data_IF_820375003973
#
_entry.id   IF_820375003973
#
_cell.length_a   1.000
_cell.length_b   1.000
_cell.length_c   1.000
_cell.angle_alpha   90.00
_cell.angle_beta   90.00
_cell.angle_gamma   90.00
#
_symmetry.space_group_name_H-M   'P 1'
#
loop_
_entity.id
_entity.type
_entity.pdbx_description
1 polymer ?
#
# COMPACT_ATOMS: atom_id res chain seq x y z
N UNK A 1 38.01 34.74 19.96
CA UNK A 1 39.29 33.56 18.72
C UNK A 1 39.40 32.41 19.36
N UNK A 2 38.64 31.21 19.34
CA UNK A 2 38.52 30.15 19.98
C UNK A 2 39.37 29.36 19.46
N UNK A 3 40.30 28.59 19.97
CA UNK A 3 40.68 27.02 20.55
C UNK A 3 41.30 26.48 18.67
N UNK A 4 42.51 25.45 19.18
CA UNK A 4 42.92 24.67 18.27
C UNK A 4 43.06 23.01 19.65
N UNK A 5 42.37 22.04 18.33
CA UNK A 5 42.80 20.64 18.78
C UNK A 5 42.35 19.86 17.94
N UNK A 6 42.65 18.86 17.62
CA UNK A 6 42.88 17.96 16.31
C UNK A 6 42.04 16.62 15.96
N UNK A 7 42.18 16.27 14.93
CA UNK A 7 41.21 15.03 14.27
C UNK A 7 42.79 13.84 14.70
N UNK A 8 41.95 12.53 15.46
CA UNK A 8 42.42 11.43 15.54
C UNK A 8 43.20 10.50 14.49
N UNK A 9 43.82 9.85 14.77
CA UNK A 9 44.91 9.19 13.79
C UNK A 9 43.95 7.43 12.91
N UNK A 10 44.79 7.38 12.18
CA UNK A 10 44.75 6.15 11.45
C UNK A 10 44.89 5.02 12.33
N UNK A 11 44.54 3.81 11.46
CA UNK A 11 44.48 2.65 11.32
C UNK A 11 45.07 2.17 10.64
N UNK A 12 46.01 1.01 10.25
CA UNK A 12 46.47 0.50 8.86
C UNK A 12 45.61 -0.73 8.36
N UNK A 13 45.02 -1.17 7.58
CA UNK A 13 45.26 -2.63 7.25
C UNK A 13 44.88 -2.81 6.01
N UNK A 14 45.71 -3.13 5.21
CA UNK A 14 45.73 -3.82 4.13
C UNK A 14 45.58 -3.37 2.44
N UNK A 15 46.78 -3.73 1.94
CA UNK A 15 47.38 -3.75 0.48
C UNK A 15 46.12 -4.68 -0.15
N UNK A 16 46.08 -3.94 -1.28
CA UNK A 16 45.52 -4.34 -2.48
C UNK A 16 46.04 -3.19 -3.60
N UNK A 17 47.07 -3.59 -3.99
CA UNK A 17 47.41 -2.61 -4.84
C UNK A 17 47.36 -2.72 -6.39
N UNK A 18 45.74 -2.15 -6.73
CA UNK A 18 46.00 -1.70 -8.09
C UNK A 18 46.15 -0.69 -8.55
N UNK A 19 47.47 -0.76 -9.36
CA UNK A 19 48.11 0.38 -9.77
C UNK A 19 47.19 1.66 -10.78
N UNK A 20 46.93 2.47 -10.73
CA UNK A 20 45.97 3.60 -10.47
C UNK A 20 46.72 3.56 -12.46
N UNK A 21 46.41 3.53 -13.52
CA UNK A 21 46.73 3.76 -14.34
C UNK A 21 46.64 4.92 -15.15
N UNK A 22 48.06 5.69 -14.51
CA UNK A 22 48.44 7.21 -15.48
C UNK A 22 47.71 7.16 -16.71
N UNK A 23 46.47 7.81 -17.23
CA UNK A 23 45.91 8.15 -18.38
C UNK A 23 46.97 9.05 -18.48
N UNK A 24 47.40 8.38 -19.57
CA UNK A 24 48.56 8.97 -20.95
C UNK A 24 47.87 10.04 -21.36
N UNK A 25 48.41 11.16 -20.89
CA UNK A 25 48.11 12.28 -21.51
C UNK A 25 48.66 12.37 -23.39
N UNK A 26 47.52 12.09 -24.03
CA UNK A 26 47.84 12.16 -25.49
C UNK A 26 49.06 12.79 -26.42
N UNK A 27 50.17 12.04 -26.34
CA UNK A 27 51.60 12.99 -26.74
C UNK A 27 51.01 13.41 -27.93
N UNK A 28 51.00 15.11 -27.94
CA UNK A 28 50.56 15.46 -28.95
C UNK A 28 51.68 15.48 -30.35
N UNK A 29 51.50 14.63 -31.28
CA UNK A 29 52.34 15.13 -32.50
C UNK A 29 52.51 16.59 -32.86
N UNK A 30 53.88 16.85 -32.90
CA UNK A 30 54.18 17.93 -33.37
C UNK A 30 53.56 18.26 -34.66
N UNK A 31 52.84 19.17 -34.91
CA UNK A 31 52.33 19.36 -36.40
C UNK A 31 53.77 20.54 -37.07
N UNK A 32 54.57 20.07 -37.92
CA UNK A 32 55.30 20.66 -38.94
C UNK A 32 54.34 21.70 -39.87
N UNK A 33 54.43 22.83 -39.38
CA UNK A 33 53.86 24.12 -39.99
C UNK A 33 54.98 24.38 -41.37
N UNK A 34 54.68 23.96 -42.21
CA UNK A 34 55.40 24.92 -43.50
C UNK A 34 55.61 25.79 -43.73
N UNK A 35 56.81 26.45 -44.42
CA UNK A 35 57.09 27.79 -44.43
C UNK A 35 55.62 28.69 -44.90
N UNK A 36 55.91 29.79 -44.29
CA UNK A 36 54.91 30.87 -44.02
C UNK A 36 55.33 31.91 -44.62
N UNK A 37 54.42 32.59 -45.57
CA UNK A 37 54.93 33.11 -46.79
C UNK A 37 54.47 35.02 -46.59
N UNK A 38 52.71 34.93 -45.20
CA UNK A 38 52.59 36.37 -45.32
C UNK A 38 51.53 35.86 -43.54
N UNK A 39 51.82 37.36 -43.08
CA UNK A 39 50.80 37.19 -41.63
C UNK A 39 49.08 36.66 -41.69
N UNK A 40 48.86 36.84 -42.65
CA UNK A 40 47.36 36.36 -43.00
C UNK A 40 47.38 34.75 -42.98
N UNK A 41 48.29 33.59 -44.02
CA UNK A 41 48.78 32.66 -43.64
C UNK A 41 49.05 31.95 -42.42
N UNK A 42 49.74 33.02 -41.07
CA UNK A 42 49.96 32.63 -40.37
C UNK A 42 48.51 32.39 -39.00
N UNK A 43 47.65 33.41 -39.88
CA UNK A 43 46.52 33.82 -38.34
C UNK A 43 45.62 32.31 -38.98
N UNK A 44 45.14 32.14 -40.37
CA UNK A 44 44.81 30.90 -40.64
C UNK A 44 45.18 29.71 -39.77
N UNK A 45 46.41 29.80 -40.06
CA UNK A 45 47.28 28.01 -39.52
C UNK A 45 46.98 28.27 -37.54
N UNK A 46 47.38 29.69 -37.10
CA UNK A 46 46.99 29.55 -35.99
C UNK A 46 45.07 29.44 -35.77
N UNK A 47 44.35 29.65 -36.15
CA UNK A 47 42.83 30.09 -35.68
C UNK A 47 42.22 28.17 -36.20
N UNK A 48 43.00 27.70 -37.80
CA UNK A 48 43.07 25.84 -37.26
C UNK A 48 43.26 25.10 -36.33
N UNK A 49 44.46 25.79 -35.74
CA UNK A 49 44.80 24.93 -34.73
C UNK A 49 44.28 25.71 -33.49
N UNK A 50 43.92 26.75 -32.89
CA UNK A 50 42.87 26.49 -31.90
C UNK A 50 41.28 26.26 -32.01
N UNK A 51 40.89 26.05 -33.50
CA UNK A 51 39.97 25.11 -33.73
C UNK A 51 39.77 23.73 -33.41
N UNK A 52 41.25 23.37 -34.20
CA UNK A 52 41.39 22.05 -33.47
C UNK A 52 41.59 21.54 -31.56
N UNK A 53 42.25 22.33 -31.38
CA UNK A 53 42.17 21.83 -29.74
C UNK A 53 40.85 22.22 -28.90
N UNK A 54 39.93 23.35 -29.83
CA UNK A 54 38.37 23.76 -29.31
C UNK A 54 37.82 22.10 -29.07
N UNK A 55 37.83 21.65 -30.31
CA UNK A 55 37.30 20.32 -30.82
C UNK A 55 37.87 19.33 -30.04
N UNK A 56 39.14 19.02 -29.71
CA UNK A 56 39.26 17.90 -28.91
C UNK A 56 39.26 18.49 -27.62
N UNK A 57 38.79 19.45 -27.08
CA UNK A 57 38.06 19.50 -25.38
C UNK A 57 36.90 19.74 -25.48
N UNK A 58 35.93 19.81 -26.44
CA UNK A 58 34.31 19.68 -26.71
C UNK A 58 34.45 18.32 -26.60
N UNK A 59 35.38 17.22 -26.83
CA UNK A 59 35.19 15.61 -27.20
C UNK A 59 35.70 15.08 -26.17
N UNK A 60 36.46 15.57 -25.64
CA UNK A 60 36.44 15.07 -23.89
C UNK A 60 35.51 15.40 -23.11
N UNK A 61 35.47 16.84 -23.22
CA UNK A 61 33.71 16.84 -22.19
C UNK A 61 32.72 16.23 -22.97
N UNK A 62 31.98 15.98 -23.65
CA UNK A 62 31.60 15.12 -24.25
C UNK A 62 31.52 13.37 -23.63
N UNK A 63 32.82 13.24 -23.21
CA UNK A 63 33.08 11.99 -23.13
C UNK A 63 32.64 11.92 -21.35
N UNK A 64 33.08 13.12 -21.02
CA UNK A 64 32.72 12.77 -19.34
C UNK A 64 31.22 13.55 -18.87
N UNK A 65 30.92 13.55 -19.93
CA UNK A 65 29.54 13.95 -19.50
C UNK A 65 28.61 12.51 -19.98
N UNK A 66 29.17 11.57 -21.25
CA UNK A 66 28.57 10.49 -21.20
C UNK A 66 29.12 9.53 -19.85
N UNK A 67 29.91 9.64 -19.52
CA UNK A 67 30.36 9.04 -18.04
C UNK A 67 29.37 9.09 -16.75
N UNK A 68 29.22 10.55 -16.64
CA UNK A 68 28.39 11.15 -16.06
C UNK A 68 26.81 10.55 -15.69
N UNK A 69 26.05 10.87 -17.36
CA UNK A 69 24.92 10.55 -17.75
C UNK A 69 25.02 8.75 -17.60
N UNK A 70 25.88 7.90 -17.98
CA UNK A 70 25.59 6.93 -17.32
C UNK A 70 25.73 6.46 -15.49
N UNK A 71 26.68 7.10 -15.33
CA UNK A 71 26.18 6.79 -13.57
C UNK A 71 25.23 7.73 -12.91
N UNK A 72 24.47 8.52 -13.93
CA UNK A 72 23.01 9.16 -13.39
C UNK A 72 22.27 7.99 -13.41
N UNK A 73 22.14 7.45 -14.55
CA UNK A 73 21.30 6.19 -14.89
C UNK A 73 21.65 5.15 -13.82
N UNK A 74 22.73 5.25 -13.69
CA UNK A 74 22.85 3.67 -12.60
C UNK A 74 22.65 4.12 -11.31
N UNK A 75 22.45 5.43 -10.66
CA UNK A 75 22.13 5.78 -9.61
C UNK A 75 20.66 5.83 -9.37
N UNK A 76 19.91 5.97 -10.40
CA UNK A 76 18.45 6.26 -10.85
C UNK A 76 17.18 4.87 -10.74
N UNK A 77 18.42 3.69 -11.50
CA UNK A 77 18.30 2.26 -11.35
C UNK A 77 17.99 1.39 -10.21
N UNK A 78 19.48 1.98 -9.50
CA UNK A 78 19.61 1.58 -8.18
C UNK A 78 18.54 2.12 -6.97
N UNK A 79 18.12 3.39 -7.64
CA UNK A 79 16.92 4.32 -6.28
C UNK A 79 15.74 3.59 -6.64
N UNK A 80 15.77 3.06 -7.91
CA UNK A 80 14.32 2.24 -8.08
C UNK A 80 13.63 1.19 -7.41
N UNK A 81 15.23 0.37 -7.34
CA UNK A 81 15.29 -0.80 -6.69
C UNK A 81 15.41 -0.64 -5.30
N UNK A 82 15.83 0.05 -4.67
CA UNK A 82 15.80 0.55 -3.26
C UNK A 82 14.49 0.74 -2.64
N UNK A 83 13.33 1.96 -3.84
CA UNK A 83 12.23 2.08 -3.38
C UNK A 83 11.16 0.98 -3.37
N UNK A 84 11.55 -0.16 -4.21
CA UNK A 84 10.55 -1.40 -4.03
C UNK A 84 10.99 -2.02 -2.84
N UNK A 85 12.12 -2.02 -2.21
CA UNK A 85 12.60 -2.67 -1.18
C UNK A 85 12.02 -2.49 -0.23
N UNK A 86 11.56 -0.79 0.44
CA UNK A 86 11.46 -0.28 1.29
C UNK A 86 9.79 -0.06 1.37
N UNK A 87 9.62 -0.40 0.25
CA UNK A 87 7.68 -0.45 0.42
C UNK A 87 7.77 -2.03 0.73
N UNK A 88 7.97 -2.81 0.38
CA UNK A 88 8.33 -4.50 0.93
C UNK A 88 8.79 -4.30 2.66
N UNK A 89 9.36 -3.70 2.51
CA UNK A 89 9.47 -3.62 4.26
C UNK A 89 8.65 -2.64 5.23
N UNK A 90 7.71 -1.71 4.85
CA UNK A 90 6.78 -1.17 5.35
C UNK A 90 5.81 -2.04 5.46
N UNK A 91 5.44 -2.84 4.35
CA UNK A 91 4.06 -3.29 4.22
C UNK A 91 4.72 -4.89 5.60
N UNK A 92 5.41 -5.03 5.70
CA UNK A 92 5.90 -6.22 6.40
C UNK A 92 6.33 -5.59 8.10
N UNK A 93 6.23 -4.25 7.96
CA UNK A 93 6.42 -3.84 9.59
C UNK A 93 4.85 -3.47 9.68
N UNK A 94 3.93 -3.01 9.03
CA UNK A 94 2.52 -2.57 9.30
C UNK A 94 1.67 -4.14 9.80
N UNK A 95 2.10 -5.00 8.75
CA UNK A 95 1.42 -6.18 9.33
C UNK A 95 2.17 -6.66 10.91
N UNK A 96 3.36 -6.70 10.76
CA UNK A 96 4.45 -6.57 12.30
C UNK A 96 3.26 -6.12 13.43
N UNK A 97 2.99 -4.79 12.93
CA UNK A 97 2.24 -3.64 14.47
C UNK A 97 0.67 -4.38 14.51
N UNK A 98 0.33 -4.34 13.35
CA UNK A 98 -1.24 -4.89 13.17
C UNK A 98 -1.27 -6.89 14.01
N UNK A 99 -0.12 -7.22 13.59
CA UNK A 99 -0.32 -8.94 14.33
C UNK A 99 0.09 -9.01 16.09
N UNK A 100 1.10 -8.38 16.08
CA UNK A 100 1.36 -7.58 18.02
C UNK A 100 0.16 -7.00 18.33
N UNK A 101 -0.50 -6.01 18.22
CA UNK A 101 -2.09 -5.54 18.37
C UNK A 101 -3.13 -6.48 18.73
N UNK A 102 -3.36 -7.51 17.47
CA UNK A 102 -4.35 -8.40 17.61
C UNK A 102 -3.65 -9.53 18.81
N UNK A 103 -2.95 -9.88 18.96
CA UNK A 103 -2.23 -10.91 19.84
C UNK A 103 -2.45 -10.25 21.32
N UNK A 104 -1.87 -8.90 21.24
CA UNK A 104 -2.16 -7.99 22.74
C UNK A 104 -3.43 -7.99 22.97
N UNK A 105 -4.49 -7.62 22.50
CA UNK A 105 -6.00 -7.66 22.13
C UNK A 105 -6.48 -8.56 22.65
N UNK A 106 -5.94 -9.99 22.27
CA UNK A 106 -6.49 -11.81 22.63
C UNK A 106 -6.29 -11.94 24.03
N UNK A 107 -5.02 -11.75 24.20
CA UNK A 107 -3.67 -12.36 25.33
C UNK A 107 -3.97 -11.66 26.62
N UNK A 108 -4.52 -10.04 26.68
CA UNK A 108 -4.23 -9.36 27.56
C UNK A 108 -5.71 -8.54 27.92
N UNK A 109 -6.90 -9.46 27.60
CA UNK A 109 -8.68 -8.63 27.69
C UNK A 109 -9.01 -8.83 28.87
N UNK A 110 -8.02 -9.08 29.91
CA UNK A 110 -8.35 -8.38 31.23
C UNK A 110 -7.75 -7.59 32.24
N UNK A 111 -6.90 -6.43 30.90
CA UNK A 111 -6.57 -5.26 31.75
C UNK A 111 -6.43 -4.37 30.63
N UNK A 112 -6.63 -4.80 29.31
CA UNK A 112 -6.75 -3.12 28.25
C UNK A 112 -7.53 -1.55 28.58
N UNK A 113 -6.71 -1.14 29.21
CA UNK A 113 -7.15 0.39 29.02
C UNK A 113 -7.43 0.88 27.68
N UNK A 114 -8.64 1.35 27.26
CA UNK A 114 -9.36 1.94 25.91
C UNK A 114 -8.84 2.89 25.06
N UNK A 115 -7.76 3.83 26.02
CA UNK A 115 -7.60 5.10 25.86
C UNK A 115 -5.97 4.53 24.81
N UNK A 116 -5.42 3.09 24.84
CA UNK A 116 -4.47 2.93 23.72
C UNK A 116 -5.06 2.57 22.25
N UNK A 117 -5.86 2.14 22.15
CA UNK A 117 -6.20 1.23 21.37
C UNK A 117 -6.91 1.95 19.70
N UNK A 118 -6.79 3.50 20.37
CA UNK A 118 -7.30 4.44 19.15
C UNK A 118 -6.56 4.73 18.22
N UNK A 119 -4.80 5.27 19.03
CA UNK A 119 -4.09 5.95 18.03
C UNK A 119 -3.16 5.16 17.99
N UNK A 120 -3.10 3.86 17.23
CA UNK A 120 -2.02 3.05 16.93
C UNK A 120 -2.24 2.52 15.93
N UNK A 121 -3.90 2.59 15.01
CA UNK A 121 -4.27 2.20 13.65
C UNK A 121 -4.22 3.70 12.33
N UNK A 122 -3.60 4.74 13.04
CA UNK A 122 -3.57 5.66 12.23
C UNK A 122 -2.31 6.63 11.45
N UNK A 123 -1.57 5.69 12.12
CA UNK A 123 -0.21 6.50 12.37
C UNK A 123 0.57 5.61 11.28
N UNK A 124 0.16 4.31 11.24
CA UNK A 124 1.16 3.54 10.29
C UNK A 124 0.50 3.37 8.84
N UNK A 125 -0.89 3.43 7.99
CA UNK A 125 -1.03 4.03 6.96
C UNK A 125 -0.60 5.43 6.36
N UNK A 126 0.03 6.27 6.77
CA UNK A 126 0.22 7.24 6.09
C UNK A 126 1.97 7.33 5.89
N UNK A 127 2.67 6.36 6.17
CA UNK A 127 3.95 6.67 6.59
C UNK A 127 4.91 6.66 5.23
N UNK A 128 4.40 6.06 4.15
CA UNK A 128 5.23 5.77 3.09
C UNK A 128 4.54 7.26 2.04
N UNK A 129 3.56 7.99 2.35
CA UNK A 129 3.29 8.84 1.98
C UNK A 129 4.06 10.30 1.97
N UNK A 130 4.34 10.38 3.22
CA UNK A 130 4.48 11.36 4.13
C UNK A 130 6.73 11.50 3.76
N UNK A 131 7.08 10.11 3.65
CA UNK A 131 8.48 10.05 3.53
C UNK A 131 9.18 10.80 2.66
N UNK A 132 8.72 11.51 1.42
CA UNK A 132 9.26 12.70 0.66
C UNK A 132 8.98 13.93 1.09
N UNK A 133 8.42 14.43 2.16
CA UNK A 133 7.93 15.58 2.68
C UNK A 133 9.06 16.05 4.30
N UNK A 134 9.76 14.33 4.52
CA UNK A 134 10.31 14.51 5.49
C UNK A 134 11.77 14.96 5.16
N UNK A 135 12.73 15.92 6.20
CA UNK A 135 13.86 15.79 5.68
C UNK A 135 14.64 14.65 6.65
N UNK A 136 16.33 14.98 6.51
CA UNK A 136 17.39 14.02 7.19
C UNK A 136 16.80 13.62 8.46
N UNK A 137 16.60 14.77 9.07
CA UNK A 137 17.14 14.50 10.53
C UNK A 137 15.39 14.18 11.37
N UNK A 138 13.95 14.93 10.52
CA UNK A 138 12.60 14.40 10.71
C UNK A 138 12.43 13.34 10.33
N UNK A 139 13.07 12.89 9.29
CA UNK A 139 13.06 10.69 8.83
C UNK A 139 13.76 9.80 10.01
N UNK A 140 14.81 10.37 10.73
CA UNK A 140 15.80 9.32 11.19
C UNK A 140 14.94 9.57 12.73
N UNK A 141 14.02 10.26 13.34
CA UNK A 141 13.53 10.88 14.48
C UNK A 141 12.04 10.31 14.80
N UNK A 142 11.44 10.20 13.30
CA UNK A 142 9.99 9.80 12.75
C UNK A 142 10.39 8.25 12.86
N UNK A 143 11.51 7.75 12.08
CA UNK A 143 11.76 6.22 12.00
C UNK A 143 12.01 5.43 13.15
N UNK A 144 12.91 6.23 14.69
CA UNK A 144 13.26 6.34 15.83
C UNK A 144 11.46 5.87 16.16
N UNK A 145 10.94 6.62 16.58
CA UNK A 145 9.40 6.77 17.29
C UNK A 145 8.73 5.73 17.09
N UNK A 146 8.74 4.79 15.34
CA UNK A 146 8.12 3.70 15.32
C UNK A 146 8.46 2.78 15.69
N UNK A 147 10.08 2.65 15.66
CA UNK A 147 10.83 1.30 15.98
C UNK A 147 10.58 1.52 17.75
N UNK A 148 10.87 2.42 18.06
CA UNK A 148 10.33 2.30 20.01
C UNK A 148 8.80 1.49 20.21
N UNK A 149 7.94 2.05 19.04
CA UNK A 149 6.23 2.07 19.29
C UNK A 149 6.35 0.19 19.43
N UNK A 150 6.39 -0.06 18.35
CA UNK A 150 6.69 -1.86 17.92
C UNK A 150 7.60 -2.43 18.97
N UNK A 151 8.58 -2.21 19.38
CA UNK A 151 9.71 -2.49 20.51
C UNK A 151 8.68 -2.46 21.62
N UNK A 152 8.04 -1.34 22.13
CA UNK A 152 6.93 -1.28 23.36
C UNK A 152 6.13 -2.34 23.64
N UNK A 153 5.29 -2.27 22.24
CA UNK A 153 4.11 -3.26 22.28
C UNK A 153 4.85 -4.88 21.84
N UNK A 154 5.73 -5.40 21.58
CA UNK A 154 6.27 -6.70 21.30
C UNK A 154 6.66 -7.00 23.24
N UNK A 155 7.53 -5.68 23.47
CA UNK A 155 8.03 -5.95 25.34
C UNK A 155 6.30 -6.49 26.06
N UNK A 156 5.56 -5.83 26.07
CA UNK A 156 4.11 -6.07 26.58
C UNK A 156 3.72 -7.78 25.91
N UNK A 157 4.11 -7.51 24.88
CA UNK A 157 3.09 -9.31 24.46
C UNK A 157 4.29 -10.48 24.95
N UNK A 158 5.82 -9.96 24.88
CA UNK A 158 6.29 -11.12 25.57
C UNK A 158 6.31 -11.04 27.33
N UNK A 159 5.38 -10.00 27.75
CA UNK A 159 5.01 -10.12 29.06
C UNK A 159 3.81 -10.99 29.52
N UNK A 160 2.66 -10.61 28.62
CA UNK A 160 1.53 -11.79 28.52
C UNK A 160 1.55 -13.35 28.27
N UNK A 161 2.64 -13.70 27.50
CA UNK A 161 3.05 -14.65 26.87
C UNK A 161 3.49 -15.12 28.17
N UNK A 162 4.20 -14.63 29.06
CA UNK A 162 5.17 -14.90 30.48
C UNK A 162 4.05 -15.73 31.56
N UNK A 163 2.87 -14.74 31.24
CA UNK A 163 2.45 -14.50 32.13
C UNK A 163 1.01 -15.55 32.18
N UNK A 164 0.87 -16.22 30.63
CA UNK A 164 -0.13 -17.25 30.26
C UNK A 164 1.13 -18.66 30.77
N UNK A 165 1.98 -18.72 30.34
CA UNK A 165 2.64 -19.72 30.64
C UNK A 165 2.98 -19.96 32.24
N UNK A 166 2.83 -19.42 33.07
CA UNK A 166 3.25 -19.42 34.59
C UNK A 166 1.58 -19.94 34.71
N UNK A 167 1.07 -19.19 34.38
CA UNK A 167 -0.78 -19.28 34.41
C UNK A 167 -0.95 -20.82 34.34
N UNK A 168 -0.69 -21.24 33.18
CA UNK A 168 -0.77 -22.67 32.75
C UNK A 168 0.35 -23.61 33.65
N UNK A 169 1.47 -23.71 33.95
CA UNK A 169 1.99 -24.48 35.07
C UNK A 169 1.58 -24.31 35.76
N UNK A 170 1.16 -23.61 36.73
CA UNK A 170 -0.13 -23.78 37.79
C UNK A 170 -1.42 -24.69 37.83
N UNK A 171 -1.40 -24.20 36.59
CA UNK A 171 -2.89 -25.01 36.46
C UNK A 171 -2.56 -26.92 36.09
N UNK A 172 -1.51 -26.85 35.09
CA UNK A 172 -0.39 -28.07 35.22
C UNK A 172 -0.46 -28.88 36.88
N UNK A 173 0.42 -28.46 37.14
CA UNK A 173 0.51 -28.44 39.04
C UNK A 173 -0.25 -28.64 39.75
N UNK A 174 -1.68 -28.02 39.59
CA UNK A 174 -2.99 -28.25 40.33
C UNK A 174 -3.31 -29.76 39.76
N UNK A 175 -3.22 -29.86 38.26
CA UNK A 175 -4.03 -31.32 37.95
C UNK A 175 -3.36 -32.42 38.29
N UNK A 176 -2.31 -32.11 38.60
CA UNK A 176 -1.18 -33.15 39.19
C UNK A 176 -1.63 -33.52 40.50
N UNK A 177 -1.55 -32.57 41.58
CA UNK A 177 -1.87 -33.01 42.76
C UNK A 177 -2.76 -33.28 42.51
N UNK A 178 -3.93 -32.95 42.27
CA UNK A 178 -5.45 -33.52 42.84
C UNK A 178 -5.73 -34.71 42.17
N UNK A 179 -4.77 -35.17 40.51
CA UNK A 179 -4.84 -36.86 40.23
C UNK A 179 -3.52 -37.60 41.43
N UNK A 180 -2.95 -37.20 41.63
CA UNK A 180 -2.14 -37.87 42.99
C UNK A 180 -3.07 -38.11 44.20
N UNK A 181 -3.91 -37.31 44.70
CA UNK A 181 -4.95 -37.22 45.73
C UNK A 181 -5.97 -37.61 45.44
N UNK A 182 -6.75 -38.22 44.62
CA UNK A 182 -7.61 -39.02 43.97
C UNK A 182 -7.02 -40.07 43.73
N UNK A 183 -6.17 -40.44 43.57
CA UNK A 183 -5.57 -41.96 43.42
C UNK A 183 -4.60 -42.61 44.81
N UNK A 184 -4.39 -41.62 45.76
CA UNK A 184 -4.24 -41.58 46.86
C UNK A 184 -5.34 -42.62 47.77
N UNK A 185 -6.72 -41.83 47.48
CA UNK A 185 -8.21 -41.36 48.31
C UNK A 185 -9.01 -42.97 47.87
N UNK A 186 -8.37 -43.47 46.51
CA UNK A 186 -8.89 -44.46 46.05
C UNK A 186 -8.04 -45.77 46.71
N UNK A 187 -6.59 -45.71 46.50
CA UNK A 187 -6.22 -46.33 47.50
C UNK A 187 -6.46 -47.01 48.98
N UNK A 188 -6.91 -45.99 49.74
CA UNK A 188 -6.99 -45.92 51.19
C UNK A 188 -8.43 -46.65 51.34
N UNK A 189 -9.16 -46.21 50.33
CA UNK A 189 -11.01 -46.74 49.90
C UNK A 189 -10.64 -47.83 50.00
N UNK A 190 -10.11 -48.39 48.98
CA UNK A 190 -9.64 -49.94 48.62
C UNK A 190 -8.98 -50.80 49.89
N UNK A 191 -8.21 -50.16 50.26
CA UNK A 191 -7.41 -50.59 51.66
C UNK A 191 -8.70 -50.93 52.90
N UNK A 192 -9.22 -49.74 53.10
CA UNK A 192 -10.53 -49.87 53.59
C UNK A 192 -11.33 -50.81 53.99
N UNK A 193 -12.44 -51.41 52.63
CA UNK A 193 -12.49 -51.84 51.82
C UNK A 193 -12.49 -53.77 52.19
N UNK A 194 -10.90 -53.63 51.95
CA UNK A 194 -10.32 -54.88 52.21
C UNK A 194 -10.22 -54.84 53.88
N UNK A 195 -9.83 -54.25 54.34
CA UNK A 195 -9.99 -54.35 56.15
C UNK A 195 -11.46 -54.75 56.83
N UNK A 196 -12.71 -54.25 56.13
CA UNK A 196 -14.00 -54.43 56.31
C UNK A 196 -14.65 -55.96 55.93
N UNK A 197 -13.81 -56.52 55.30
CA UNK A 197 -14.25 -58.00 55.12
C UNK A 197 -14.41 -59.04 55.95
N UNK A 198 -13.61 -58.58 56.88
CA UNK A 198 -13.15 -60.06 58.34
C UNK A 198 -13.69 -59.71 59.06
N UNK A 199 -14.73 -59.59 59.63
CA UNK A 199 -15.44 -59.72 60.76
C UNK A 199 -17.31 -59.91 61.14
N UNK A 200 -17.41 -61.30 60.49
CA UNK A 200 -18.83 -61.73 60.21
C UNK A 200 -18.41 -63.03 61.36
N UNK A 201 -19.07 -62.47 62.52
CA UNK A 201 -19.51 -63.61 63.54
C UNK A 201 -20.05 -62.92 64.50
N UNK A 202 -21.40 -63.64 65.39
CA UNK A 202 -22.43 -63.80 66.36
C UNK A 202 -23.46 -63.00 66.65
N UNK A 203 -24.54 -62.97 66.79
CA UNK A 203 -25.59 -63.51 66.94
C UNK A 203 -25.93 -62.96 68.28
N UNK A 204 -27.48 -62.46 67.88
CA UNK A 204 -28.48 -62.70 68.91
C UNK A 204 -29.21 -61.73 70.08
N UNK A 205 -30.29 -60.93 69.93
CA UNK A 205 -31.51 -61.57 70.95
C UNK A 205 -32.25 -60.02 70.73
N UNK A 206 -33.61 -59.91 70.71
CA UNK A 206 -34.41 -58.79 70.27
C UNK A 206 -35.17 -58.48 71.72
N UNK A 207 -35.62 -56.81 71.86
CA UNK A 207 -36.22 -56.30 72.49
C UNK A 207 -35.93 -55.56 73.90
N UNK A 208 -35.53 -54.18 73.62
CA UNK A 208 -36.66 -53.44 74.78
C UNK A 208 -36.50 -52.15 73.74
N UNK A 209 -37.04 -51.64 72.91
CA UNK A 209 -38.18 -50.61 72.19
C UNK A 209 -38.03 -49.41 73.67
N UNK A 210 -38.21 -48.33 73.96
CA UNK A 210 -38.79 -46.77 73.28
C UNK A 210 -37.71 -45.72 74.12
N UNK A 211 -36.05 -46.21 74.20
CA UNK A 211 -35.45 -44.97 74.46
C UNK A 211 -34.54 -43.99 73.20
N UNK A 212 -33.93 -45.52 72.55
CA UNK A 212 -33.68 -44.63 71.23
C UNK A 212 -34.02 -44.74 70.03
N UNK A 213 -35.47 -44.46 69.83
CA UNK A 213 -35.81 -43.94 68.46
C UNK A 213 -36.49 -42.65 68.03
N UNK A 214 -36.23 -42.29 69.66
CA UNK A 214 -36.52 -40.69 69.36
C UNK A 214 -34.63 -39.84 68.94
N UNK A 215 -33.56 -40.25 69.97
CA UNK A 215 -32.41 -39.83 69.51
C UNK A 215 -31.99 -40.15 67.65
N UNK A 216 -32.53 -41.38 67.59
CA UNK A 216 -32.01 -41.95 65.70
C UNK A 216 -32.86 -41.34 64.91
N UNK A 217 -34.55 -40.64 65.29
CA UNK A 217 -35.28 -40.17 64.42
C UNK A 217 -34.72 -38.59 64.37
N UNK A 218 -34.52 -38.09 65.48
CA UNK A 218 -33.98 -36.30 65.90
C UNK A 218 -32.72 -36.46 64.91
N UNK A 219 -31.82 -36.67 65.23
CA UNK A 219 -30.40 -37.33 63.85
C UNK A 219 -30.98 -37.34 62.70
N UNK A 220 -31.91 -38.47 62.07
CA UNK A 220 -32.60 -38.26 60.81
C UNK A 220 -32.95 -37.06 60.13
N UNK A 221 -33.58 -36.37 61.06
CA UNK A 221 -34.57 -35.51 61.40
C UNK A 221 -33.76 -33.54 60.75
N UNK A 222 -33.10 -33.48 61.77
CA UNK A 222 -31.65 -32.95 61.59
C UNK A 222 -30.84 -33.05 60.27
N UNK A 223 -30.13 -34.57 60.00
CA UNK A 223 -29.63 -34.54 58.92
C UNK A 223 -30.62 -33.83 57.64
N UNK A 224 -31.71 -34.51 57.55
CA UNK A 224 -32.52 -34.22 56.45
C UNK A 224 -32.91 -32.41 56.05
N UNK A 225 -33.21 -31.49 57.74
CA UNK A 225 -33.37 -30.79 57.40
C UNK A 225 -32.17 -30.04 56.73
N UNK A 226 -31.07 -30.03 58.01
CA UNK A 226 -29.48 -29.69 57.01
C UNK A 226 -29.44 -30.22 55.54
N UNK A 227 -29.79 -31.54 54.85
CA UNK A 227 -29.59 -31.52 53.66
C UNK A 227 -30.56 -30.33 52.62
N UNK A 228 -31.77 -29.92 53.28
CA UNK A 228 -32.71 -29.63 52.66
C UNK A 228 -32.23 -28.11 52.61
N UNK A 229 -31.39 -27.62 53.79
CA UNK A 229 -30.72 -26.42 53.67
C UNK A 229 -29.92 -26.21 52.69
N UNK A 230 -28.84 -27.07 52.57
CA UNK A 230 -27.80 -27.03 51.44
C UNK A 230 -28.47 -27.24 50.16
N UNK A 231 -29.42 -27.66 49.86
CA UNK A 231 -30.23 -27.45 48.63
C UNK A 231 -30.89 -26.56 48.66
N UNK A 232 -31.81 -25.75 49.52
CA UNK A 232 -31.81 -24.18 49.16
C UNK A 232 -30.49 -23.41 48.57
N UNK A 233 -29.46 -23.74 49.75
CA UNK A 233 -28.47 -22.65 49.22
C UNK A 233 -27.73 -22.96 48.07
N UNK A 234 -27.71 -24.03 47.34
CA UNK A 234 -26.82 -24.20 46.38
C UNK A 234 -28.27 -24.24 45.13
N UNK A 235 -29.14 -23.91 45.38
CA UNK A 235 -30.49 -23.55 44.62
C UNK A 235 -30.66 -21.91 44.21
N UNK A 236 -30.00 -21.34 45.32
CA UNK A 236 -29.56 -19.89 45.51
C UNK A 236 -28.67 -19.54 44.63
N UNK A 237 -27.26 -20.41 44.91
CA UNK A 237 -26.11 -19.83 43.98
C UNK A 237 -26.35 -20.26 42.93
N UNK A 238 -27.06 -20.99 42.35
CA UNK A 238 -27.39 -21.04 40.90
C UNK A 238 -28.31 -20.03 40.18
N UNK A 239 -29.55 -19.53 40.85
CA UNK A 239 -30.12 -18.49 40.51
C UNK A 239 -29.30 -17.07 40.09
N UNK A 240 -28.17 -16.85 41.43
CA UNK A 240 -27.21 -15.97 41.32
C UNK A 240 -26.44 -16.14 40.26
N UNK A 241 -25.58 -17.12 39.75
CA UNK A 241 -24.91 -17.40 38.14
C UNK A 241 -25.91 -17.31 37.77
N UNK A 242 -27.09 -17.35 37.22
CA UNK A 242 -27.76 -17.83 36.14
C UNK A 242 -28.05 -16.15 35.78
N UNK A 243 -28.30 -15.12 36.81
CA UNK A 243 -28.48 -13.73 37.02
C UNK A 243 -27.44 -12.92 36.09
N UNK A 244 -26.16 -13.36 36.64
CA UNK A 244 -24.44 -13.10 36.46
C UNK A 244 -24.42 -13.21 35.04
N UNK A 245 -24.68 -14.30 34.25
CA UNK A 245 -24.48 -15.24 33.07
C UNK A 245 -25.57 -14.37 32.39
N UNK A 246 -26.52 -13.99 32.91
CA UNK A 246 -27.52 -13.50 32.00
C UNK A 246 -27.43 -12.41 31.62
N UNK A 247 -26.82 -11.28 33.04
CA UNK A 247 -26.26 -9.17 32.92
C UNK A 247 -25.36 -9.68 31.31
N UNK A 248 -24.49 -10.54 31.87
CA UNK A 248 -23.34 -10.61 31.03
C UNK A 248 -23.62 -10.69 29.48
N UNK A 249 -24.52 -11.79 29.29
CA UNK A 249 -25.14 -11.81 27.52
C UNK A 249 -25.49 -10.70 26.97
N UNK A 250 -26.33 -9.70 27.85
CA UNK A 250 -27.06 -8.47 28.02
C UNK A 250 -25.98 -7.46 27.22
N UNK A 251 -24.77 -7.55 28.02
CA UNK A 251 -23.63 -6.74 27.98
C UNK A 251 -22.69 -7.30 26.71
N UNK A 252 -22.39 -8.08 26.63
CA UNK A 252 -21.75 -8.65 25.21
C UNK A 252 -22.77 -8.64 23.82
N UNK A 253 -24.37 -8.91 23.97
CA UNK A 253 -25.26 -8.38 22.90
C UNK A 253 -25.23 -7.21 22.65
N UNK A 254 -25.04 -5.98 23.84
CA UNK A 254 -25.29 -4.46 23.43
C UNK A 254 -23.76 -4.39 22.82
N UNK A 255 -22.69 -4.66 23.19
CA UNK A 255 -21.33 -4.38 22.77
C UNK A 255 -21.20 -4.70 21.13
N UNK A 256 -21.28 -5.83 20.93
CA UNK A 256 -21.74 -6.64 19.41
C UNK A 256 -22.46 -5.27 18.50
N UNK A 257 -23.75 -5.47 19.02
CA UNK A 257 -24.97 -4.00 18.37
C UNK A 257 -23.89 -2.75 18.10
N UNK A 258 -23.41 -2.42 19.36
CA UNK A 258 -22.29 -0.77 18.81
C UNK A 258 -21.41 -1.44 18.24
N UNK A 259 -20.00 -2.59 17.86
CA UNK A 259 -19.70 -2.80 16.86
C UNK A 259 -19.83 -2.73 15.78
N UNK A 260 -20.69 -3.20 14.96
CA UNK A 260 -21.54 -3.84 14.27
C UNK A 260 -22.14 -1.83 13.48
N UNK A 261 -22.99 -1.43 14.41
CA UNK A 261 -22.54 0.39 14.32
C UNK A 261 -21.28 1.02 13.89
N UNK A 262 -20.51 0.80 14.68
CA UNK A 262 -19.40 1.08 14.31
C UNK A 262 -18.90 0.65 12.69
N UNK A 263 -18.94 -0.31 13.07
CA UNK A 263 -18.02 -1.14 11.35
C UNK A 263 -19.14 -0.63 10.36
N UNK A 264 -20.09 -0.61 10.56
CA UNK A 264 -20.95 0.06 9.36
C UNK A 264 -20.40 1.55 9.20
N UNK A 265 -20.46 2.67 10.37
CA UNK A 265 -19.60 4.18 10.23
C UNK A 265 -18.71 4.29 9.42
N UNK A 266 -17.40 3.16 9.92
CA UNK A 266 -16.42 3.24 9.43
C UNK A 266 -16.35 2.56 8.18
N UNK A 267 -17.41 2.01 7.37
CA UNK A 267 -17.19 1.44 5.79
C UNK A 267 -17.57 2.26 5.53
N UNK A 268 -19.00 3.36 6.03
CA UNK A 268 -19.65 4.37 5.32
C UNK A 268 -18.47 5.57 4.77
N UNK A 269 -17.26 5.97 5.94
CA UNK A 269 -16.37 6.62 5.80
C UNK A 269 -15.20 6.34 4.99
N UNK A 270 -15.02 4.95 4.70
CA UNK A 270 -13.99 4.22 3.50
C UNK A 270 -14.72 4.67 2.41
N UNK A 271 -15.99 4.45 2.00
CA UNK A 271 -16.57 4.71 0.74
C UNK A 271 -16.23 6.10 0.15
N UNK A 272 -16.73 6.86 0.97
CA UNK A 272 -16.12 8.45 0.95
C UNK A 272 -15.04 8.94 1.03
N UNK A 273 -13.59 8.24 1.56
CA UNK A 273 -12.51 8.35 0.84
C UNK A 273 -12.21 8.00 -0.12
N UNK A 274 -12.49 6.81 -0.31
CA UNK A 274 -12.52 5.98 -2.07
C UNK A 274 -13.20 6.93 -2.86
N UNK A 275 -14.32 7.39 -2.72
CA UNK A 275 -14.94 8.44 -3.75
C UNK A 275 -13.91 9.92 -4.40
N UNK A 276 -13.36 10.33 -2.90
CA UNK A 276 -12.49 11.51 -2.83
C UNK A 276 -11.19 11.48 -3.50
N UNK A 277 -10.38 10.20 -3.32
CA UNK A 277 -9.33 9.44 -4.14
C UNK A 277 -9.65 9.32 -5.79
N UNK A 278 -10.80 8.53 -6.07
CA UNK A 278 -11.20 8.69 -7.12
C UNK A 278 -11.39 9.83 -8.13
N UNK A 279 -12.13 10.83 -7.29
CA UNK A 279 -12.18 11.86 -8.29
C UNK A 279 -10.65 13.15 -8.10
N UNK A 280 -9.76 12.88 -7.42
CA UNK A 280 -8.67 13.35 -7.16
C UNK A 280 -7.57 12.81 -8.47
N UNK A 281 -7.73 11.28 -8.68
CA UNK A 281 -7.40 10.32 -9.65
C UNK A 281 -7.83 11.00 -10.92
N UNK A 282 -9.17 11.37 -11.01
CA UNK A 282 -9.73 11.94 -12.55
C UNK A 282 -9.42 13.29 -12.81
N UNK A 283 -9.11 14.38 -11.81
CA UNK A 283 -8.84 15.57 -11.87
C UNK A 283 -7.24 15.51 -12.06
N UNK A 284 -6.05 14.58 -11.43
CA UNK A 284 -4.64 14.24 -11.96
C UNK A 284 -5.22 13.90 -13.39
N UNK A 285 -5.46 13.57 -14.44
CA UNK A 285 -5.40 12.40 -15.50
C UNK A 285 -5.91 13.66 -16.14
N UNK A 286 -6.51 14.57 -16.24
CA UNK A 286 -6.94 15.59 -16.85
C UNK A 286 -6.09 17.05 -17.10
N UNK A 287 -5.31 16.67 -15.93
CA UNK A 287 -4.03 17.97 -16.07
C UNK A 287 -3.09 17.22 -16.52
N UNK A 288 -2.87 16.24 -16.09
CA UNK A 288 -1.89 15.38 -17.47
C UNK A 288 -2.07 15.73 -19.11
N UNK A 289 -3.16 15.32 -19.08
CA UNK A 289 -3.93 15.88 -21.08
C UNK A 289 -2.96 17.23 -20.76
N UNK A 290 -3.91 18.52 -20.42
CA UNK A 290 -3.26 19.18 -20.34
C UNK A 290 -1.84 19.54 -20.31
N UNK A 291 -1.65 19.08 -19.54
CA UNK A 291 0.35 19.07 -19.59
C UNK A 291 0.68 18.96 -20.95
N UNK A 292 0.52 17.68 -21.77
CA UNK A 292 0.75 16.68 -23.08
C UNK A 292 0.34 18.17 -24.18
N UNK A 293 -0.84 18.72 -24.11
CA UNK A 293 -1.41 19.43 -24.84
C UNK A 293 -0.08 20.96 -25.16
N UNK A 294 0.17 21.32 -23.97
CA UNK A 294 0.89 22.47 -23.78
C UNK A 294 2.21 22.30 -24.24
N UNK A 295 2.51 21.04 -23.65
CA UNK A 295 4.19 20.69 -24.50
C UNK A 295 4.36 20.36 -25.82
N UNK A 296 3.03 19.43 -26.37
CA UNK A 296 2.44 19.96 -27.69
C UNK A 296 2.40 20.98 -28.48
N UNK A 297 2.35 22.49 -27.82
CA UNK A 297 2.17 23.41 -28.30
C UNK A 297 3.89 24.50 -28.34
N UNK A 298 4.46 24.42 -26.84
CA UNK A 298 5.72 24.20 -26.83
C UNK A 298 6.68 24.15 -27.60
N UNK A 299 6.48 22.59 -27.98
CA UNK A 299 7.20 22.44 -29.14
C UNK A 299 6.84 22.44 -30.80
N UNK A 300 5.68 22.80 -30.82
CA UNK A 300 5.28 23.78 -32.10
C UNK A 300 5.85 25.21 -32.39
N UNK A 301 5.85 25.69 -31.26
CA UNK A 301 6.18 27.30 -30.97
C UNK A 301 7.53 27.09 -31.74
N UNK A 302 8.26 26.14 -30.39
CA UNK A 302 9.91 26.01 -30.72
C UNK A 302 10.68 25.69 -32.00
N UNK A 303 9.74 24.57 -32.68
CA UNK A 303 10.44 24.67 -34.04
C UNK A 303 9.44 26.28 -35.11
N UNK A 304 9.06 26.84 -34.71
CA UNK A 304 8.78 27.99 -35.74
C UNK A 304 9.81 28.98 -35.38
N UNK A 305 10.12 29.06 -33.92
CA UNK A 305 11.02 30.38 -33.48
C UNK A 305 12.86 29.56 -34.23
N UNK A 306 12.88 27.99 -34.49
CA UNK A 306 14.02 27.20 -35.02
C UNK A 306 14.17 28.06 -36.85
N UNK A 307 13.10 28.09 -37.12
CA UNK A 307 13.13 28.00 -38.55
C UNK A 307 13.01 29.15 -39.34
N UNK A 308 12.52 30.65 -38.41
CA UNK A 308 12.72 31.96 -38.21
C UNK A 308 14.08 32.33 -37.65
N UNK A 309 14.85 31.39 -37.27
CA UNK A 309 16.16 31.65 -36.75
C UNK A 309 17.40 31.27 -38.05
N UNK A 310 16.99 30.11 -38.29
CA UNK A 310 17.40 29.97 -39.59
C UNK A 310 17.62 30.77 -40.88
N UNK A 311 16.20 31.35 -41.03
CA UNK A 311 16.19 32.39 -41.78
C UNK A 311 16.67 33.46 -41.86
N UNK A 312 16.68 34.27 -40.72
CA UNK A 312 17.59 35.24 -39.89
C UNK A 312 19.20 34.94 -40.52
N UNK A 313 19.69 33.82 -40.31
CA UNK A 313 21.01 33.56 -39.74
C UNK A 313 21.02 33.51 -41.89
N UNK A 314 20.28 32.73 -42.34
CA UNK A 314 20.71 32.89 -43.47
C UNK A 314 20.46 34.69 -43.94
N UNK A 315 19.62 34.95 -43.77
CA UNK A 315 19.81 36.92 -44.29
C UNK A 315 20.79 37.35 -43.97
N UNK A 316 21.50 37.30 -42.41
CA UNK A 316 22.82 37.98 -42.40
C UNK A 316 23.45 37.24 -43.15
N UNK A 317 24.01 35.84 -43.44
CA UNK A 317 24.98 35.46 -44.40
C UNK A 317 24.98 36.55 -45.74
N UNK A 318 23.99 36.79 -46.26
CA UNK A 318 23.78 37.37 -47.66
C UNK A 318 24.02 39.01 -47.74
N UNK A 319 23.85 39.15 -46.37
CA UNK A 319 24.15 40.89 -46.18
C UNK A 319 25.50 40.90 -45.56
N UNK A 320 26.47 39.92 -45.18
CA UNK A 320 27.94 40.02 -45.06
C UNK A 320 28.62 39.56 -46.44
N UNK A 321 27.81 38.83 -47.14
CA UNK A 321 28.68 38.46 -48.59
C UNK A 321 28.26 39.91 -49.15
N UNK A 322 27.13 40.75 -49.47
CA UNK A 322 27.07 41.96 -50.09
C UNK A 322 27.83 42.47 -49.45
N UNK A 323 28.24 43.02 -47.98
CA UNK A 323 29.79 43.79 -47.47
C UNK A 323 30.55 43.87 -48.64
N UNK A 324 30.65 42.49 -48.20
CA UNK A 324 32.62 41.43 -48.33
C UNK A 324 32.19 42.09 -49.97
N UNK A 325 31.60 42.13 -50.76
CA UNK A 325 31.62 42.09 -52.49
C UNK A 325 31.56 43.49 -52.78
N UNK A 326 31.35 44.60 -52.15
CA UNK A 326 31.46 45.81 -52.05
C UNK A 326 30.65 46.20 -53.28
N UNK A 327 29.41 45.47 -53.60
CA UNK A 327 28.14 46.53 -54.16
C UNK A 327 27.48 47.25 -53.81
N UNK A 328 27.91 48.47 -53.92
CA UNK A 328 27.19 49.76 -53.41
C UNK A 328 25.82 49.65 -54.53
N UNK A 329 25.04 49.99 -53.87
CA UNK A 329 23.43 50.25 -54.31
C UNK A 329 23.70 52.03 -54.94
N UNK A 330 24.41 51.99 -55.26
CA UNK A 330 24.47 53.67 -55.85
C UNK A 330 23.62 53.73 -57.78
N UNK A 331 23.11 54.16 -58.19
CA UNK A 331 22.39 54.19 -59.61
C UNK A 331 22.97 53.01 -60.01
N UNK A 332 21.56 52.46 -60.80
CA UNK A 332 20.97 52.01 -61.88
C UNK A 332 21.24 52.52 -62.98
N UNK A 333 22.88 52.79 -63.51
CA UNK A 333 23.28 52.60 -64.66
C UNK A 333 23.56 51.10 -65.42
N UNK A 334 22.72 50.84 -66.17
CA UNK A 334 22.30 50.39 -67.27
C UNK A 334 23.12 49.70 -68.13
N UNK A 335 24.32 49.01 -67.35
CA UNK A 335 25.91 48.34 -67.88
C UNK A 335 25.35 47.00 -67.93
N UNK A 336 25.75 46.46 -69.55
CA UNK A 336 25.83 45.23 -69.74
C UNK A 336 26.45 44.54 -69.24
N UNK A 337 26.14 43.26 -68.30
CA UNK A 337 26.93 42.70 -67.37
C UNK A 337 26.29 42.11 -66.68
N UNK A 338 25.40 40.86 -66.89
CA UNK A 338 24.35 40.23 -65.75
C UNK A 338 23.03 39.25 -66.48
N UNK A 339 22.97 39.05 -67.54
CA UNK A 339 22.40 38.15 -67.85
C UNK A 339 22.30 36.88 -67.54
N UNK A 340 21.91 36.45 -66.61
CA UNK A 340 20.74 35.27 -65.94
C UNK A 340 21.27 34.19 -67.24
N UNK A 341 21.55 33.17 -67.24
CA UNK A 341 21.96 32.43 -68.27
C UNK A 341 20.56 31.75 -68.92
N UNK A 342 19.63 31.75 -69.72
CA UNK A 342 18.52 31.33 -69.74
C UNK A 342 18.62 29.92 -69.58
N UNK A 343 19.34 29.13 -69.12
CA UNK A 343 19.71 27.81 -68.21
C UNK A 343 18.79 28.09 -66.93
N UNK A 344 19.53 28.78 -66.42
CA UNK A 344 19.42 29.13 -64.95
C UNK A 344 18.11 29.64 -64.35
N UNK A 345 17.22 30.77 -65.81
CA UNK A 345 16.03 31.04 -66.00
C UNK A 345 15.43 29.86 -65.54
N UNK A 346 15.12 29.06 -66.86
CA UNK A 346 14.72 27.86 -66.54
C UNK A 346 14.84 27.28 -65.55
N UNK A 347 15.82 26.69 -65.35
CA UNK A 347 16.14 25.72 -64.00
C UNK A 347 15.44 26.54 -62.90
N UNK A 348 15.20 28.05 -62.61
CA UNK A 348 14.63 28.29 -61.40
C UNK A 348 12.99 28.43 -61.72
N UNK A 349 12.55 28.89 -62.78
CA UNK A 349 11.07 28.46 -63.01
C UNK A 349 10.89 26.91 -62.85
N UNK A 350 11.15 25.84 -63.50
CA UNK A 350 11.81 24.18 -62.82
C UNK A 350 11.01 24.11 -61.45
N UNK A 351 11.98 25.10 -60.90
CA UNK A 351 12.14 24.86 -58.83
C UNK A 351 10.65 25.54 -59.11
N UNK A 352 10.66 26.34 -59.40
CA UNK A 352 9.07 27.46 -58.96
C UNK A 352 8.06 26.53 -58.88
N UNK A 353 8.06 25.86 -60.31
CA UNK A 353 6.68 25.05 -60.63
C UNK A 353 6.70 23.88 -59.42
N UNK A 354 7.86 22.93 -59.54
CA UNK A 354 7.76 21.95 -58.01
C UNK A 354 7.51 22.50 -56.72
N UNK A 355 7.91 23.67 -56.61
CA UNK A 355 7.39 24.12 -55.48
C UNK A 355 6.00 24.64 -55.11
N UNK A 356 5.29 24.99 -56.15
CA UNK A 356 3.95 24.50 -56.25
C UNK A 356 3.16 23.90 -56.19
N UNK A 357 3.68 23.02 -57.03
CA UNK A 357 3.05 21.18 -56.98
C UNK A 357 3.39 20.86 -55.41
N UNK A 358 4.36 21.01 -54.85
CA UNK A 358 4.76 20.48 -53.36
C UNK A 358 3.43 20.94 -52.34
N UNK A 359 3.56 22.24 -52.77
CA UNK A 359 2.17 23.39 -51.91
C UNK A 359 0.72 23.13 -51.95
N UNK A 360 0.95 22.71 -53.81
CA UNK A 360 -0.55 22.23 -53.74
C UNK A 360 -0.84 20.83 -52.76
N UNK A 361 0.08 19.61 -53.20
CA UNK A 361 -0.22 18.54 -52.19
C UNK A 361 0.03 18.74 -50.74
N UNK A 362 0.89 19.72 -50.32
CA UNK A 362 0.83 19.39 -48.87
C UNK A 362 -0.70 20.20 -48.58
N UNK A 363 -1.32 21.23 -49.27
CA UNK A 363 -2.77 21.80 -49.31
C UNK A 363 -3.88 20.65 -48.93
N UNK A 364 -3.76 19.74 -50.16
CA UNK A 364 -4.67 18.37 -50.13
C UNK A 364 -4.75 17.25 -48.69
N UNK A 365 -3.34 17.45 -48.43
CA UNK A 365 -3.25 16.54 -47.59
C UNK A 365 -3.80 17.32 -45.72
N UNK A 366 -3.85 18.39 -45.77
CA UNK A 366 -4.14 19.29 -44.93
C UNK A 366 -5.54 19.27 -44.88
N UNK A 367 -6.46 19.21 -45.49
CA UNK A 367 -7.97 19.36 -46.16
C UNK A 367 -7.95 18.38 -45.79
N UNK A 368 -7.45 17.18 -46.02
CA UNK A 368 -7.88 15.38 -45.86
C UNK A 368 -7.72 15.09 -44.23
N UNK A 369 -6.63 15.81 -44.06
CA UNK A 369 -6.29 15.38 -42.47
C UNK A 369 -7.46 16.32 -41.80
N UNK A 370 -7.91 17.68 -41.73
CA UNK A 370 -8.89 18.45 -41.25
C UNK A 370 -10.23 17.34 -41.12
N UNK A 371 -10.53 16.90 -42.49
CA UNK A 371 -12.03 16.24 -42.60
C UNK A 371 -11.67 14.73 -41.77
N UNK A 372 -10.42 14.44 -41.43
CA UNK A 372 -10.60 13.09 -40.79
C UNK A 372 -10.44 13.35 -39.36
N UNK A 373 -10.14 14.36 -39.20
CA UNK A 373 -10.11 15.02 -37.37
C UNK A 373 -11.74 15.51 -37.19
N UNK A 374 -12.28 16.18 -38.36
CA UNK A 374 -13.44 16.09 -38.16
C UNK A 374 -14.68 14.87 -37.97
N UNK A 375 -14.65 13.75 -38.76
CA UNK A 375 -15.05 12.72 -38.57
C UNK A 375 -14.86 12.07 -37.10
N UNK A 376 -13.87 11.89 -37.21
CA UNK A 376 -13.27 11.22 -35.17
C UNK A 376 -13.54 12.24 -34.07
N UNK A 377 -13.95 13.37 -34.03
CA UNK A 377 -14.61 14.26 -33.36
C UNK A 377 -16.49 13.70 -33.28
N UNK A 378 -17.14 13.20 -34.72
CA UNK A 378 -18.50 13.12 -34.22
C UNK A 378 -18.35 11.73 -34.04
N UNK A 379 -17.38 10.68 -34.24
CA UNK A 379 -17.30 9.44 -33.47
C UNK A 379 -17.22 9.91 -31.99
N UNK A 380 -16.22 10.43 -31.55
CA UNK A 380 -16.25 10.53 -30.00
C UNK A 380 -17.55 11.09 -29.29
N UNK A 381 -17.75 11.89 -30.14
CA UNK A 381 -19.19 12.40 -29.73
C UNK A 381 -20.43 11.51 -29.56
N UNK A 382 -20.62 10.74 -30.39
CA UNK A 382 -21.52 9.34 -30.61
C UNK A 382 -20.88 8.42 -29.58
N UNK A 383 -19.67 8.02 -29.18
CA UNK A 383 -19.41 7.55 -28.84
C UNK A 383 -19.67 7.73 -27.28
N UNK A 384 -19.34 9.36 -26.74
CA UNK A 384 -19.65 10.05 -25.50
C UNK A 384 -21.23 9.00 -25.05
N UNK A 385 -21.91 10.12 -26.35
CA UNK A 385 -23.78 9.36 -25.93
C UNK A 385 -23.70 7.98 -25.49
N UNK A 386 -23.35 7.10 -26.63
CA UNK A 386 -23.58 5.67 -25.81
C UNK A 386 -23.16 5.31 -24.68
N UNK A 387 -21.73 5.86 -24.10
CA UNK A 387 -21.63 5.88 -23.04
C UNK A 387 -22.32 6.10 -21.64
N UNK A 388 -23.21 7.36 -21.70
CA UNK A 388 -23.94 8.20 -21.09
C UNK A 388 -25.11 7.25 -20.96
N UNK A 389 -25.44 6.59 -21.63
CA UNK A 389 -26.95 6.36 -22.31
C UNK A 389 -26.87 4.84 -22.74
N UNK A 390 -26.27 3.45 -21.43
CA UNK A 390 -25.74 2.53 -21.79
C UNK A 390 -27.06 1.49 -22.16
N UNK A 391 -27.14 0.85 -23.10
CA UNK A 391 -28.07 -0.26 -22.39
C UNK A 391 -28.59 -1.25 -21.60
N UNK A 392 -29.43 -1.18 -21.33
CA UNK A 392 -29.78 -2.03 -20.34
C UNK A 392 -29.40 -3.66 -20.50
N UNK A 393 -29.81 -4.22 -21.96
CA UNK A 393 -29.13 -5.90 -22.21
C UNK A 393 -27.42 -5.99 -22.82
N UNK A 394 -26.63 -5.01 -22.84
CA UNK A 394 -25.43 -4.68 -22.64
C UNK A 394 -25.12 -4.69 -21.26
N UNK A 395 -25.57 -4.12 -19.95
CA UNK A 395 -25.16 -4.71 -18.61
C UNK A 395 -25.26 -5.70 -18.43
N UNK A 396 -26.55 -6.25 -18.89
CA UNK A 396 -26.46 -7.63 -18.34
C UNK A 396 -26.25 -8.58 -18.38
N UNK A 397 -25.73 -8.55 -20.13
CA UNK A 397 -25.26 -9.61 -20.87
C UNK A 397 -23.35 -9.38 -19.84
N UNK A 398 -22.63 -8.54 -19.52
CA UNK A 398 -21.22 -8.69 -19.08
C UNK A 398 -21.54 -9.87 -17.75
N UNK A 399 -20.32 -9.92 -17.67
CA UNK A 399 -19.88 -10.95 -16.92
C UNK A 399 -20.07 -10.87 -15.38
N UNK A 400 -19.65 -9.52 -14.85
CA UNK A 400 -19.90 -8.81 -13.29
C UNK A 400 -21.60 -8.85 -13.28
N UNK A 401 -22.52 -8.31 -14.34
CA UNK A 401 -23.49 -8.84 -14.02
C UNK A 401 -24.26 -9.81 -13.93
N UNK A 402 -23.76 -10.62 -14.70
CA UNK A 402 -24.20 -12.11 -14.13
C UNK A 402 -23.53 -13.39 -12.84
N UNK A 403 -22.33 -12.50 -12.69
CA UNK A 403 -21.97 -13.08 -11.28
C UNK A 403 -22.68 -12.51 -10.12
N UNK A 404 -23.21 -11.17 -10.14
CA UNK A 404 -23.70 -10.88 -8.88
C UNK A 404 -25.06 -11.67 -9.49
N UNK A 405 -25.70 -11.69 -10.28
CA UNK A 405 -26.92 -12.24 -10.18
C UNK A 405 -27.03 -13.41 -9.52
N UNK A 406 -26.06 -14.40 -9.97
CA UNK A 406 -25.49 -15.68 -9.65
C UNK A 406 -25.42 -15.92 -7.98
N UNK A 407 -24.70 -14.69 -7.56
CA UNK A 407 -24.34 -14.61 -5.83
C UNK A 407 -25.78 -14.18 -5.47
N UNK A 408 -26.52 -13.41 -5.88
CA UNK A 408 -28.19 -12.90 -5.66
C UNK A 408 -28.83 -14.42 -5.24
N UNK A 409 -28.64 -15.24 -6.46
CA UNK A 409 -29.43 -16.32 -6.66
C UNK A 409 -28.76 -17.10 -5.25
N UNK A 410 -27.73 -17.44 -4.81
CA UNK A 410 -27.21 -17.92 -3.89
C UNK A 410 -27.82 -17.53 -2.69
N UNK A 411 -27.71 -16.50 -2.58
CA UNK A 411 -28.20 -15.71 -1.34
C UNK A 411 -29.62 -15.70 -0.63
N UNK A 412 -30.22 -15.63 -2.21
CA UNK A 412 -31.63 -15.29 -1.59
C UNK A 412 -32.06 -17.09 -1.55
N UNK A 413 -31.54 -18.05 -1.88
CA UNK A 413 -31.99 -19.32 -1.77
C UNK A 413 -31.49 -20.00 -0.31
N UNK A 414 -30.55 -19.17 0.04
CA UNK A 414 -30.68 -19.52 1.67
C UNK A 414 -31.20 -18.51 2.64
N UNK A 415 -31.75 -17.23 2.40
CA UNK A 415 -32.36 -16.59 3.11
C UNK A 415 -33.86 -17.19 3.31
N UNK A 416 -34.70 -18.60 1.86
CA UNK A 416 -35.69 -18.62 1.79
C UNK A 416 -35.19 -19.96 2.55
N UNK A 417 -34.34 -20.92 2.98
CA UNK A 417 -34.40 -21.96 3.39
C UNK A 417 -34.22 -21.58 5.21
N UNK A 418 -33.26 -20.49 5.79
CA UNK A 418 -33.42 -19.82 6.59
C UNK A 418 -34.50 -19.72 7.09
N UNK A 419 -35.34 -18.71 6.65
CA UNK A 419 -36.97 -18.53 6.62
C UNK A 419 -37.91 -19.65 6.96
N UNK A 420 -38.13 -21.23 6.17
CA UNK A 420 -38.60 -22.05 6.71
C UNK A 420 -38.17 -22.63 7.75
N UNK A 421 -37.09 -22.41 8.34
CA UNK A 421 -36.47 -23.44 9.38
C UNK A 421 -37.11 -22.10 10.72
N UNK A 422 -37.06 -20.84 10.48
CA UNK A 422 -37.21 -20.23 11.34
C UNK A 422 -39.19 -20.20 11.47
N UNK A 423 -39.74 -20.97 10.67
CA UNK A 423 -41.08 -21.04 10.91
C UNK A 423 -41.25 -23.01 11.02
N UNK A 424 -40.60 -23.38 10.80
CA UNK A 424 -40.59 -24.89 11.81
C UNK A 424 -39.99 -25.20 12.98
N UNK A 425 -39.46 -24.33 13.21
CA UNK A 425 -39.24 -23.75 14.73
C UNK A 425 -39.72 -23.64 15.74
N UNK A 426 -40.84 -22.18 15.14
CA UNK A 426 -41.91 -21.12 15.69
C UNK A 426 -43.44 -22.49 15.67
N UNK A 427 -43.23 -23.51 14.60
CA UNK A 427 -44.06 -24.87 14.65
C UNK A 427 -43.84 -25.55 16.21
N UNK A 428 -42.79 -25.62 16.50
CA UNK A 428 -42.24 -26.74 17.15
C UNK A 428 -42.62 -26.06 18.59
N UNK A 429 -42.26 -25.08 19.01
CA UNK A 429 -42.52 -24.17 20.14
C UNK A 429 -44.07 -24.06 20.45
N UNK A 430 -44.64 -23.48 19.11
CA UNK A 430 -45.82 -23.47 19.34
C UNK A 430 -46.37 -25.16 19.91
N UNK A 431 -46.28 -26.33 19.10
CA UNK A 431 -46.46 -27.51 19.74
C UNK A 431 -46.44 -27.84 21.03
N UNK A 432 -45.07 -27.61 21.53
CA UNK A 432 -44.23 -28.00 22.72
C UNK A 432 -44.93 -27.50 23.69
N UNK A 433 -45.54 -26.25 23.74
CA UNK A 433 -46.33 -25.16 24.33
C UNK A 433 -47.77 -25.60 25.00
N UNK A 434 -48.06 -26.31 23.60
CA UNK A 434 -49.81 -27.18 23.76
C UNK A 434 -49.59 -28.04 24.50
N UNK A 435 -48.95 -29.13 24.19
CA UNK A 435 -48.73 -30.23 24.81
C UNK A 435 -48.55 -29.85 26.63
N UNK A 436 -47.12 -28.97 26.85
CA UNK A 436 -46.87 -28.65 27.99
C UNK A 436 -48.63 -28.44 28.52
N UNK A 437 -48.88 -27.37 28.31
CA UNK A 437 -50.20 -26.91 28.94
C UNK A 437 -51.43 -28.11 28.82
N UNK A 438 -51.55 -29.21 27.83
CA UNK A 438 -52.46 -30.31 28.38
C UNK A 438 -51.77 -31.18 29.33
N UNK A 439 -50.57 -31.22 29.43
CA UNK A 439 -49.90 -31.88 30.49
C UNK A 439 -50.21 -31.74 31.83
N UNK A 440 -50.22 -29.78 32.08
CA UNK A 440 -50.88 -29.57 33.16
C UNK A 440 -52.18 -29.66 33.66
N UNK A 441 -52.99 -29.79 32.44
CA UNK A 441 -54.28 -29.93 32.22
C UNK A 441 -55.10 -31.57 33.28
N UNK A 442 -54.16 -32.08 32.60
CA UNK A 442 -53.94 -33.66 33.30
C UNK A 442 -53.85 -34.40 34.66
N UNK A 443 -52.63 -33.16 35.13
CA UNK A 443 -52.19 -33.01 36.68
C UNK A 443 -53.33 -32.34 37.41
N UNK A 444 -54.01 -31.23 37.04
CA UNK A 444 -54.89 -30.80 37.43
C UNK A 444 -56.63 -31.71 37.67
#
# INVERSE_FOLDING_TARGET
MATKRPAPAEDAGSSGASASKKQSLSRLEPLKLGSICSLEELDMKVLHFQNKKLGERIEQRKKAEGELKKRIEQLENRQRTDDKVLMIVNRYWNQLDEDVRVLLQRLDAETADEDETKNESSETSSFLTLLSTWDKQELEDKLSQRVEFSKRAISKLLQAVDHLLQRNDKLHSGIVDKVEKDRQELLSNTIKAATSGEEEKKEEEEKKDEEKKDEEKDEKTEEKDEEEERRKEFELLVKEELTEVRRENKQLHNLVTQLHQRHHEHTLKISEMQDKITASETEIAEFKNKVDDLEYEYEKAGQRAEKLDRHLADALQKLTYYEETGVTVEGVKVGAGGMVSNKKLDEIFAELEEQKELAGNRLTELEKLSKDHQEAMIEIEKLKLDLQHLPENIIIDTTEYKCMQSQFSVLYNEYLQMKNQLEETKGIVTSNKNAHLRQIEQME
#
